data_IF_030463019334
#
_entry.id   IF_030463019334
#
_cell.length_a   1.000
_cell.length_b   1.000
_cell.length_c   1.000
_cell.angle_alpha   90.00
_cell.angle_beta   90.00
_cell.angle_gamma   90.00
#
_symmetry.space_group_name_H-M   'P 1'
#
loop_
_entity.id
_entity.type
_entity.pdbx_description
1 polymer ?
#
# COMPACT_ATOMS: atom_id res chain seq x y z
N UNK A 1 2.15 -9.47 -3.67
CA UNK A 1 3.05 -8.94 -4.47
C UNK A 1 4.38 -9.74 -4.64
N UNK A 2 4.63 -10.16 -6.11
CA UNK A 2 6.25 -10.90 -6.22
C UNK A 2 7.27 -9.31 -5.93
N UNK A 3 7.11 -8.51 -5.28
CA UNK A 3 7.84 -7.38 -5.69
C UNK A 3 9.22 -7.24 -5.62
N UNK A 4 10.12 -7.55 -6.07
CA UNK A 4 11.76 -8.18 -5.89
C UNK A 4 12.11 -6.15 -6.29
N UNK A 5 12.67 -6.36 -4.64
CA UNK A 5 13.25 -4.66 -4.60
C UNK A 5 14.96 -4.93 -5.10
N UNK A 6 15.69 -4.28 -5.88
CA UNK A 6 16.34 -4.20 -6.25
C UNK A 6 16.88 -2.63 -6.48
N UNK A 7 18.07 -2.29 -6.86
CA UNK A 7 18.84 -0.98 -7.03
C UNK A 7 18.28 -0.63 -8.46
N UNK A 8 18.37 -1.60 -9.68
CA UNK A 8 18.47 -1.69 -11.07
C UNK A 8 17.11 -1.45 -11.35
N UNK A 9 16.11 -1.68 -10.19
CA UNK A 9 14.31 -1.49 -10.33
C UNK A 9 14.29 -0.11 -9.76
N UNK A 10 14.63 0.61 -8.60
CA UNK A 10 14.65 1.91 -8.35
C UNK A 10 14.13 2.88 -9.26
N UNK A 11 14.27 3.54 -10.52
CA UNK A 11 14.03 3.90 -11.32
C UNK A 11 12.79 3.84 -12.45
N UNK A 12 12.57 2.63 -11.94
CA UNK A 12 11.28 1.98 -12.80
C UNK A 12 9.98 2.07 -11.45
N UNK A 13 10.46 2.11 -9.86
CA UNK A 13 9.65 2.44 -8.89
C UNK A 13 9.10 3.73 -9.04
N UNK A 14 10.48 4.75 -8.98
CA UNK A 14 9.97 5.79 -9.04
C UNK A 14 9.26 6.80 -9.94
N UNK A 15 9.81 6.29 -11.35
CA UNK A 15 9.01 6.70 -12.76
C UNK A 15 7.45 6.32 -12.44
N UNK A 16 6.67 5.23 -11.71
CA UNK A 16 5.21 4.38 -11.51
C UNK A 16 4.51 5.31 -10.55
N UNK A 17 6.05 5.64 -9.57
CA UNK A 17 5.22 6.06 -8.51
C UNK A 17 4.71 7.81 -8.90
N UNK A 18 5.51 8.29 -9.69
CA UNK A 18 5.59 9.59 -10.19
C UNK A 18 4.36 9.69 -11.65
N UNK A 19 3.83 8.64 -12.33
CA UNK A 19 3.31 8.82 -13.31
C UNK A 19 2.06 8.53 -12.42
N UNK A 20 1.53 7.71 -11.47
CA UNK A 20 0.38 7.32 -10.79
C UNK A 20 -0.25 8.82 -10.12
N UNK A 21 1.15 9.34 -9.49
CA UNK A 21 0.50 10.70 -8.62
C UNK A 21 0.15 11.73 -9.74
N UNK A 22 0.63 11.84 -10.90
CA UNK A 22 0.21 12.71 -12.15
C UNK A 22 -0.73 12.26 -12.63
N UNK A 23 -1.24 10.75 -12.72
CA UNK A 23 -2.50 10.38 -13.60
C UNK A 23 -3.97 10.53 -12.17
N UNK A 24 -3.51 10.20 -10.90
CA UNK A 24 -4.80 10.75 -10.45
C UNK A 24 -4.62 12.08 -10.17
N UNK A 25 -4.23 13.17 -9.88
CA UNK A 25 -4.52 14.22 -10.05
C UNK A 25 -4.77 15.01 -11.33
N UNK A 26 -4.40 14.59 -12.36
CA UNK A 26 -5.30 15.12 -13.34
C UNK A 26 -6.21 14.41 -13.69
N UNK A 27 -6.91 12.65 -13.31
CA UNK A 27 -7.60 12.67 -13.12
C UNK A 27 -8.93 12.89 -12.41
N UNK A 28 -8.34 13.33 -11.39
CA UNK A 28 -9.46 14.17 -9.96
C UNK A 28 -9.77 15.15 -10.55
N UNK A 29 -9.09 16.28 -11.22
CA UNK A 29 -9.23 17.60 -11.47
C UNK A 29 -10.23 17.12 -13.14
N UNK A 30 -10.08 16.39 -13.66
CA UNK A 30 -10.51 16.54 -14.72
C UNK A 30 -12.35 15.93 -14.30
N UNK A 31 -12.42 15.00 -13.67
CA UNK A 31 -13.71 14.00 -12.82
C UNK A 31 -14.53 15.01 -12.15
N UNK A 32 -13.54 15.66 -11.04
CA UNK A 32 -14.12 17.60 -10.34
C UNK A 32 -14.60 18.44 -11.19
N UNK A 33 -13.68 18.76 -12.39
CA UNK A 33 -14.67 19.69 -13.02
C UNK A 33 -15.71 19.44 -13.66
N UNK A 34 -15.54 17.67 -14.19
CA UNK A 34 -17.30 17.50 -15.04
C UNK A 34 -18.33 17.12 -13.85
N UNK A 35 -17.94 16.96 -12.66
CA UNK A 35 -19.33 16.79 -11.65
C UNK A 35 -19.73 18.58 -11.33
N UNK A 36 -18.78 19.46 -11.53
CA UNK A 36 -19.15 20.71 -10.90
C UNK A 36 -19.76 21.28 -12.02
N UNK A 37 -19.40 21.05 -13.57
CA UNK A 37 -20.27 21.99 -14.44
C UNK A 37 -21.26 21.04 -14.74
N UNK A 38 -21.44 19.70 -14.79
CA UNK A 38 -22.60 18.89 -15.34
C UNK A 38 -23.52 18.61 -14.12
N UNK A 39 -23.40 18.51 -13.11
CA UNK A 39 -24.22 18.11 -12.18
C UNK A 39 -24.49 19.12 -10.70
N UNK A 40 -23.91 20.46 -11.06
CA UNK A 40 -24.05 21.60 -9.93
C UNK A 40 -23.33 21.51 -8.71
N UNK A 41 -22.72 20.36 -8.14
CA UNK A 41 -21.71 20.06 -7.01
C UNK A 41 -20.94 21.30 -6.98
N UNK A 42 -21.44 21.80 -5.67
CA UNK A 42 -19.77 22.26 -4.91
C UNK A 42 -18.25 21.74 -5.27
N UNK A 43 -17.32 22.86 -5.40
CA UNK A 43 -16.25 21.83 -6.10
C UNK A 43 -15.78 21.13 -4.72
N UNK A 44 -15.56 21.53 -3.14
CA UNK A 44 -15.23 20.60 -2.50
C UNK A 44 -15.76 19.20 -2.52
N UNK A 45 -16.95 19.43 -2.65
CA UNK A 45 -17.80 17.52 -2.34
C UNK A 45 -17.87 17.25 -3.74
N UNK A 46 -17.18 18.09 -5.47
CA UNK A 46 -16.77 17.07 -6.57
C UNK A 46 -15.80 16.93 -6.31
N UNK A 47 -14.75 17.70 -5.80
CA UNK A 47 -13.14 16.73 -5.59
C UNK A 47 -13.56 15.62 -5.04
N UNK A 48 -14.01 15.90 -3.67
CA UNK A 48 -14.06 14.19 -2.71
C UNK A 48 -14.31 13.07 -3.37
N UNK A 49 -15.34 13.56 -4.49
CA UNK A 49 -15.96 12.29 -5.33
C UNK A 49 -15.24 11.91 -6.48
N UNK A 50 -14.63 12.68 -6.70
CA UNK A 50 -13.63 12.44 -7.89
C UNK A 50 -12.47 11.52 -7.61
N UNK A 51 -11.65 11.72 -6.40
CA UNK A 51 -10.54 11.02 -5.71
C UNK A 51 -10.99 9.24 -6.08
N UNK A 52 -12.13 9.23 -5.17
CA UNK A 52 -12.25 7.74 -5.66
C UNK A 52 -12.20 6.98 -6.64
N UNK A 53 -12.79 7.73 -7.91
CA UNK A 53 -13.17 7.36 -8.78
C UNK A 53 -12.06 7.66 -9.58
N UNK A 54 -11.03 8.35 -9.87
CA UNK A 54 -9.36 8.65 -10.42
C UNK A 54 -8.52 7.37 -9.80
N UNK A 55 -8.50 6.32 -9.00
CA UNK A 55 -7.95 5.44 -8.51
C UNK A 55 -7.67 4.60 -9.22
N UNK A 56 -6.76 3.74 -9.81
CA UNK A 56 -6.34 2.90 -10.78
C UNK A 56 -6.49 1.31 -9.87
N UNK A 57 -7.31 0.88 -9.98
CA UNK A 57 -7.69 -0.43 -8.83
C UNK A 57 -6.48 -1.32 -9.26
N UNK A 58 -5.61 -1.38 -8.27
CA UNK A 58 -4.90 -2.55 -8.22
C UNK A 58 -5.42 -4.28 -8.05
N UNK A 59 -6.53 -4.09 -7.85
CA UNK A 59 -7.11 -5.30 -7.92
C UNK A 59 -7.62 -6.29 -9.62
N UNK A 60 -8.06 -5.14 -10.46
CA UNK A 60 -8.18 -5.06 -11.72
C UNK A 60 -6.76 -5.38 -12.31
N UNK A 61 -5.97 -4.68 -12.48
CA UNK A 61 -4.59 -4.27 -13.16
C UNK A 61 -3.85 -5.75 -12.77
N UNK A 62 -3.56 -5.91 -11.68
CA UNK A 62 -2.85 -7.23 -11.12
C UNK A 62 -3.59 -8.89 -12.06
N UNK A 63 -4.26 -8.61 -11.99
CA UNK A 63 -4.73 -10.25 -13.03
C UNK A 63 -4.88 -10.12 -14.22
N UNK A 64 -5.12 -8.15 -14.95
CA UNK A 64 -5.25 -7.78 -16.07
C UNK A 64 -3.70 -8.27 -17.00
N UNK A 65 -2.71 -7.94 -16.26
CA UNK A 65 -1.05 -7.90 -16.91
C UNK A 65 -0.45 -9.15 -17.48
N UNK A 66 -1.25 -10.73 -16.88
CA UNK A 66 -0.44 -11.56 -17.47
C UNK A 66 -0.02 -11.81 -19.08
N UNK A 67 -0.03 -11.49 -19.68
CA UNK A 67 0.01 -11.36 -21.30
C UNK A 67 1.16 -9.92 -21.54
N UNK A 68 1.54 -9.29 -20.57
CA UNK A 68 2.52 -8.39 -20.52
C UNK A 68 3.71 -9.45 -19.93
N UNK A 69 5.03 -8.11 -21.18
CA UNK A 69 6.27 -8.66 -20.67
C UNK A 69 6.23 -7.99 -19.72
N UNK A 70 7.86 -8.56 -18.95
CA UNK A 70 7.72 -8.71 -17.34
C UNK A 70 8.16 -7.57 -16.29
N UNK A 71 8.56 -6.50 -17.63
CA UNK A 71 9.17 -5.32 -17.36
C UNK A 71 7.47 -4.21 -17.48
N UNK A 72 6.80 -4.41 -18.05
CA UNK A 72 5.51 -3.44 -18.55
C UNK A 72 4.50 -4.05 -16.84
N UNK A 73 4.68 -5.59 -17.04
CA UNK A 73 4.01 -6.16 -15.78
C UNK A 73 4.51 -5.62 -14.47
N UNK A 74 5.38 -5.61 -14.34
CA UNK A 74 5.77 -5.32 -12.86
C UNK A 74 5.64 -3.35 -12.72
N UNK A 75 6.37 -2.86 -14.00
CA UNK A 75 5.60 -1.15 -14.30
C UNK A 75 4.18 -0.94 -13.52
N UNK A 76 2.99 -1.45 -14.12
CA UNK A 76 1.54 -1.46 -13.96
C UNK A 76 1.41 -2.11 -12.22
N UNK A 77 1.73 -2.78 -11.84
CA UNK A 77 1.63 -3.80 -10.46
C UNK A 77 2.20 -2.20 -9.82
N UNK A 78 3.46 -1.85 -9.59
CA UNK A 78 3.64 -0.61 -8.66
C UNK A 78 2.39 0.26 -9.06
N UNK A 79 2.32 1.56 -10.34
CA UNK A 79 1.45 2.09 -10.44
C UNK A 79 0.33 2.13 -9.84
N UNK A 80 -0.40 0.88 -10.27
CA UNK A 80 -1.72 0.89 -9.28
C UNK A 80 -1.66 0.91 -7.88
N UNK A 81 -0.45 0.10 -7.36
CA UNK A 81 -0.07 -0.15 -6.08
C UNK A 81 0.02 1.36 -5.14
N UNK A 82 0.84 2.33 -5.90
CA UNK A 82 0.94 3.63 -5.53
C UNK A 82 -0.29 4.68 -6.00
N UNK A 83 -1.28 4.35 -7.14
CA UNK A 83 -2.16 4.57 -7.45
C UNK A 83 -3.49 4.98 -6.03
N UNK A 84 -3.22 3.15 -5.51
CA UNK A 84 -4.35 3.38 -4.54
C UNK A 84 -3.92 3.79 -3.04
N UNK A 85 -2.37 3.72 -2.82
CA UNK A 85 -2.12 4.78 -1.95
C UNK A 85 -2.08 5.81 -1.17
N UNK A 86 -1.40 6.84 -2.77
CA UNK A 86 -2.11 8.42 -3.43
C UNK A 86 -3.47 8.59 -3.14
N UNK A 87 -4.29 7.73 -3.57
CA UNK A 87 -5.56 8.26 -3.69
C UNK A 87 -6.18 8.04 -2.33
N UNK A 88 -6.09 7.01 -1.39
CA UNK A 88 -6.65 6.88 0.26
C UNK A 88 -6.06 8.04 0.47
N UNK A 89 -5.14 8.67 0.56
CA UNK A 89 -3.93 9.24 0.86
C UNK A 89 -4.64 10.82 1.12
N UNK A 90 -4.83 11.10 -0.59
CA UNK A 90 -5.31 12.27 -1.27
C UNK A 90 -6.84 12.26 -0.76
N UNK A 91 -7.70 11.66 -0.38
CA UNK A 91 -9.05 11.15 -0.14
C UNK A 91 -8.82 11.76 1.43
N UNK A 92 -8.00 11.01 2.36
CA UNK A 92 -8.11 11.85 3.85
C UNK A 92 -7.86 13.29 4.06
N UNK A 93 -6.56 13.12 3.09
CA UNK A 93 -6.26 14.78 3.46
C UNK A 93 -7.24 15.82 2.84
N UNK A 94 -8.02 15.64 1.66
CA UNK A 94 -8.99 16.82 1.31
C UNK A 94 -10.04 16.53 2.67
N UNK A 95 -10.45 15.61 2.91
CA UNK A 95 -11.33 15.67 4.46
C UNK A 95 -10.99 15.47 5.27
N UNK A 96 -9.68 15.75 6.00
CA UNK A 96 -9.25 16.15 7.39
C UNK A 96 -9.07 17.65 7.28
N UNK A 97 -8.85 18.62 6.19
CA UNK A 97 -8.55 19.42 5.53
C UNK A 97 -9.50 20.89 4.83
N UNK A 98 -10.87 20.54 5.13
CA UNK A 98 -11.82 21.32 5.28
C UNK A 98 -11.64 22.57 5.51
N UNK A 99 -11.16 23.28 6.74
CA UNK A 99 -11.07 23.90 7.31
C UNK A 99 -9.74 24.78 7.26
N UNK A 100 -8.54 24.30 6.65
CA UNK A 100 -7.28 24.93 6.40
C UNK A 100 -7.54 25.80 5.29
N UNK A 101 -6.57 26.95 5.84
CA UNK A 101 -6.49 28.52 5.75
C UNK A 101 -5.54 28.54 4.71
N UNK A 102 -4.95 27.64 4.03
CA UNK A 102 -3.71 27.73 2.97
C UNK A 102 -3.41 26.32 2.50
N UNK A 103 -2.42 26.54 1.24
CA UNK A 103 -1.44 25.19 0.68
C UNK A 103 -0.40 25.15 1.24
N UNK A 104 -0.17 25.66 1.77
CA UNK A 104 1.15 25.74 2.72
C UNK A 104 1.28 24.32 3.90
N UNK A 105 0.09 25.01 4.70
CA UNK A 105 0.05 24.34 5.97
C UNK A 105 -0.94 22.92 5.86
N UNK A 106 -1.53 22.35 4.42
CA UNK A 106 -2.15 21.47 3.87
C UNK A 106 -0.68 20.35 3.49
N UNK A 107 0.12 21.21 2.67
CA UNK A 107 1.69 20.13 2.30
C UNK A 107 2.54 20.24 3.34
N UNK A 108 2.80 20.87 4.42
CA UNK A 108 3.27 20.31 5.77
C UNK A 108 2.26 19.32 6.70
N UNK A 109 1.03 19.17 6.70
CA UNK A 109 0.23 18.38 7.13
C UNK A 109 0.43 17.23 6.05
N UNK A 110 0.79 17.27 4.84
CA UNK A 110 0.75 15.85 4.32
C UNK A 110 2.40 15.07 4.30
N UNK A 111 3.37 16.13 4.35
CA UNK A 111 4.25 15.71 4.99
C UNK A 111 5.02 15.01 6.30
N UNK A 112 4.21 15.87 7.46
CA UNK A 112 4.18 15.01 8.60
C UNK A 112 3.51 13.66 8.86
N UNK A 113 2.37 13.61 8.16
CA UNK A 113 1.66 12.34 8.15
C UNK A 113 2.52 11.85 7.30
N UNK A 114 2.80 11.59 6.53
CA UNK A 114 3.75 10.97 5.39
C UNK A 114 4.66 10.02 5.75
N UNK A 115 5.65 11.47 6.80
CA UNK A 115 7.06 10.59 7.16
C UNK A 115 6.97 9.97 8.73
N UNK A 116 5.94 9.97 9.33
CA UNK A 116 5.11 9.91 10.67
C UNK A 116 4.85 8.19 10.45
N UNK A 117 3.94 7.90 9.23
CA UNK A 117 3.58 6.98 8.57
C UNK A 117 4.52 5.96 8.18
N UNK A 118 5.51 6.86 7.35
CA UNK A 118 6.58 5.65 6.80
C UNK A 118 7.48 4.98 8.05
N UNK A 119 7.75 5.98 9.26
CA UNK A 119 8.49 5.90 10.51
C UNK A 119 8.17 4.63 10.94
N UNK A 120 6.85 4.95 11.49
CA UNK A 120 6.25 3.82 12.66
C UNK A 120 6.08 2.37 11.50
N UNK A 121 5.73 2.68 10.30
CA UNK A 121 5.15 1.32 9.38
C UNK A 121 6.59 0.17 9.37
N UNK A 122 7.62 1.52 9.32
CA UNK A 122 8.76 0.60 9.07
C UNK A 122 9.40 -0.22 10.63
N UNK A 123 9.26 0.67 11.47
CA UNK A 123 9.42 -0.16 12.98
C UNK A 123 8.63 -1.05 13.02
N UNK A 124 7.23 -0.97 13.22
CA UNK A 124 6.18 -2.12 13.32
C UNK A 124 6.35 -3.41 12.70
N UNK A 125 6.66 -2.89 10.93
CA UNK A 125 7.01 -4.21 10.36
C UNK A 125 8.49 -4.94 10.42
N UNK A 126 9.29 -4.23 11.03
CA UNK A 126 10.61 -5.34 11.60
C UNK A 126 10.35 -5.95 12.77
N UNK A 127 8.96 -5.37 13.94
CA UNK A 127 8.75 -6.23 15.14
C UNK A 127 7.83 -7.08 14.50
N UNK A 128 7.24 -7.46 13.65
CA UNK A 128 6.05 -8.26 12.83
C UNK A 128 6.74 -8.94 12.58
N UNK A 129 7.52 -8.80 11.63
CA UNK A 129 8.85 -10.10 10.67
C UNK A 129 9.14 -10.74 11.92
N UNK A 130 10.16 -10.28 12.98
CA UNK A 130 10.57 -10.72 13.82
C UNK A 130 9.74 -11.65 14.84
N UNK A 131 8.97 -11.17 15.18
CA UNK A 131 7.72 -12.06 16.01
C UNK A 131 7.06 -13.08 15.37
N UNK A 132 6.63 -12.73 13.69
CA UNK A 132 5.73 -13.79 13.42
C UNK A 132 6.58 -14.87 12.63
N UNK A 133 8.10 -15.34 12.81
CA UNK A 133 9.16 -16.33 12.28
C UNK A 133 9.39 -16.29 14.32
N UNK A 134 8.78 -16.20 14.78
CA UNK A 134 8.99 -16.98 15.90
C UNK A 134 8.07 -18.15 16.63
N UNK A 135 6.63 -18.04 15.99
CA UNK A 135 5.42 -18.45 15.49
C UNK A 135 5.23 -19.79 15.20
N UNK A 136 5.11 -21.02 16.01
CA UNK A 136 5.45 -22.06 15.27
C UNK A 136 3.81 -23.19 15.41
N UNK A 137 3.13 -22.19 16.01
CA UNK A 137 1.48 -22.72 15.87
C UNK A 137 0.91 -22.78 14.06
N UNK A 138 -0.01 -23.73 14.53
CA UNK A 138 -0.55 -24.27 13.12
C UNK A 138 -1.73 -22.85 12.91
N UNK A 139 -1.92 -21.92 13.99
CA UNK A 139 -2.99 -21.01 13.65
C UNK A 139 -2.34 -19.50 13.43
N UNK A 140 -0.51 -19.75 13.00
CA UNK A 140 -0.02 -18.33 12.68
C UNK A 140 -0.15 -17.74 11.80
N UNK A 141 -1.22 -17.97 10.74
CA UNK A 141 -1.78 -17.01 9.52
C UNK A 141 -2.77 -16.24 9.89
N UNK A 142 -3.64 -17.26 11.12
CA UNK A 142 -5.39 -16.32 11.44
C UNK A 142 -4.25 -15.12 12.50
N UNK A 143 -3.37 -15.69 13.41
CA UNK A 143 -2.46 -14.53 14.56
C UNK A 143 -2.40 -13.59 13.22
N UNK A 144 -1.54 -13.74 12.80
CA UNK A 144 -0.73 -12.60 12.06
C UNK A 144 -1.45 -11.34 10.92
N UNK A 145 -2.72 -12.15 11.01
CA UNK A 145 -4.16 -11.24 10.29
C UNK A 145 -4.34 -10.56 11.43
N UNK A 146 -4.72 -11.27 12.32
CA UNK A 146 -5.51 -10.56 13.61
C UNK A 146 -4.30 -9.05 14.33
N UNK A 147 -3.35 -9.60 14.30
CA UNK A 147 -2.29 -8.36 14.23
C UNK A 147 -2.03 -7.37 13.50
N UNK A 148 -2.63 -7.59 12.24
CA UNK A 148 -2.02 -6.78 11.01
C UNK A 148 -3.46 -5.83 11.10
N UNK A 149 -4.63 -6.37 11.19
CA UNK A 149 -5.71 -5.23 11.49
C UNK A 149 -6.17 -5.05 12.62
N UNK A 150 -5.39 -5.38 13.70
CA UNK A 150 -5.12 -4.38 14.86
C UNK A 150 -4.24 -3.39 14.59
N UNK A 151 -3.38 -3.73 14.17
CA UNK A 151 -2.01 -2.15 13.92
C UNK A 151 -3.02 -1.10 12.75
N UNK A 152 -3.50 -1.93 11.86
CA UNK A 152 -4.41 -1.49 10.96
C UNK A 152 -5.64 -0.33 11.56
N UNK A 153 -5.95 -0.38 12.92
CA UNK A 153 -7.18 -0.05 13.46
C UNK A 153 -5.98 1.35 14.26
N UNK A 154 -5.63 0.59 14.84
CA UNK A 154 -4.79 1.68 15.57
C UNK A 154 -4.01 2.83 14.95
N UNK A 155 -3.17 2.73 13.85
CA UNK A 155 -2.55 3.55 12.80
C UNK A 155 -3.92 4.40 12.31
N UNK A 156 -5.46 4.05 12.05
CA UNK A 156 -6.27 4.42 11.60
C UNK A 156 -6.69 5.29 12.20
N UNK A 157 -6.47 5.23 13.58
CA UNK A 157 -7.50 6.13 14.73
C UNK A 157 -6.06 7.20 15.13
N UNK A 158 -4.67 7.02 14.60
CA UNK A 158 -3.86 8.25 15.13
C UNK A 158 -3.90 8.87 13.46
N UNK A 159 -4.56 9.03 12.68
CA UNK A 159 -4.81 9.68 11.44
C UNK A 159 -3.81 9.10 10.98
N UNK A 160 -3.18 8.17 10.67
CA UNK A 160 -1.82 7.82 10.01
C UNK A 160 -2.24 7.15 8.54
N UNK A 161 -1.54 6.59 7.38
CA UNK A 161 -1.52 5.82 6.27
C UNK A 161 -1.55 4.46 7.17
N UNK A 162 -2.59 3.36 7.13
CA UNK A 162 -2.38 2.52 7.04
C UNK A 162 -1.99 1.46 6.06
N UNK A 163 -2.33 1.68 5.11
CA UNK A 163 -1.60 1.19 3.34
C UNK A 163 -0.57 0.79 3.79
N UNK A 164 0.73 2.10 3.92
CA UNK A 164 1.87 2.12 3.86
C UNK A 164 2.46 1.29 5.27
N UNK A 165 2.20 0.70 5.76
CA UNK A 165 2.11 -0.20 6.61
C UNK A 165 2.17 -1.57 6.00
N UNK A 166 0.89 -2.12 5.47
CA UNK A 166 0.72 -3.19 4.48
C UNK A 166 1.68 -2.92 3.44
N UNK A 167 2.17 -2.25 3.21
CA UNK A 167 2.89 -2.22 1.30
C UNK A 167 4.15 -2.42 2.47
N UNK A 168 5.05 -1.92 3.27
CA UNK A 168 6.47 -2.10 3.57
C UNK A 168 6.38 -2.89 4.35
N UNK A 169 5.48 -3.73 5.23
CA UNK A 169 5.40 -5.43 5.60
C UNK A 169 5.47 -6.32 4.78
N UNK A 170 4.66 -6.49 3.34
CA UNK A 170 4.65 -7.02 2.43
C UNK A 170 6.71 -6.71 1.58
N UNK A 171 6.40 -5.75 1.28
CA UNK A 171 8.15 -5.66 0.38
C UNK A 171 9.04 -6.07 1.76
N UNK A 172 9.19 -5.48 2.79
CA UNK A 172 9.77 -6.68 3.95
C UNK A 172 9.98 -7.98 4.03
N UNK A 173 8.73 -8.69 3.78
CA UNK A 173 8.89 -10.36 3.83
C UNK A 173 9.14 -10.57 2.52
N UNK A 174 9.25 -9.70 1.49
CA UNK A 174 9.60 -10.41 -0.10
C UNK A 174 10.86 -10.06 -0.10
N UNK A 175 11.69 -9.11 0.15
CA UNK A 175 12.85 -8.93 0.21
C UNK A 175 13.69 -8.75 1.63
N UNK A 176 13.05 -9.61 2.79
CA UNK A 176 13.81 -10.01 3.99
C UNK A 176 15.60 -9.78 3.88
N UNK A 177 16.30 -10.30 2.78
CA UNK A 177 17.38 -9.93 2.93
C UNK A 177 17.94 -9.00 2.51
N UNK A 178 17.41 -8.23 1.56
CA UNK A 178 18.09 -6.71 1.39
C UNK A 178 17.58 -5.69 2.58
N UNK A 179 16.75 -5.80 3.82
CA UNK A 179 15.83 -4.91 4.52
C UNK A 179 17.03 -5.71 6.09
N UNK A 180 17.22 -6.89 6.40
CA UNK A 180 17.89 -7.81 7.24
C UNK A 180 19.47 -7.74 7.22
N UNK A 181 19.88 -8.17 6.05
CA UNK A 181 20.91 -8.49 6.16
C UNK A 181 21.91 -7.48 5.28
N UNK A 182 21.39 -6.18 4.61
CA UNK A 182 22.45 -5.05 4.38
C UNK A 182 22.47 -4.19 5.38
N UNK A 183 21.26 -3.53 5.52
CA UNK A 183 20.92 -2.45 6.02
C UNK A 183 21.90 -2.39 7.64
N UNK A 184 21.94 -3.33 8.21
CA UNK A 184 22.61 -3.01 9.47
C UNK A 184 23.62 -4.15 9.70
N UNK A 185 24.88 -3.82 8.63
CA UNK A 185 25.92 -4.08 8.58
C UNK A 185 26.46 -3.64 9.72
N UNK A 186 27.30 -4.28 10.56
CA UNK A 186 28.82 -3.66 11.57
C UNK A 186 29.60 -3.83 10.09
N UNK A 187 31.17 -2.62 11.06
CA UNK A 187 32.07 -3.37 10.39
C UNK A 187 32.96 -4.44 10.53
N UNK A 188 32.53 -5.40 10.73
CA UNK A 188 33.05 -6.85 10.70
C UNK A 188 32.06 -7.82 9.71
N UNK A 189 31.22 -6.93 9.36
CA UNK A 189 30.70 -7.84 8.22
C UNK A 189 29.45 -8.69 8.83
N UNK A 190 29.43 -8.62 10.00
CA UNK A 190 28.01 -9.32 10.47
C UNK A 190 26.63 -8.67 10.73
N UNK A 191 26.09 -8.65 10.52
CA UNK A 191 24.25 -8.35 10.73
C UNK A 191 24.04 -8.63 11.71
N UNK A 192 23.74 -7.93 12.88
CA UNK A 192 23.38 -7.94 13.98
C UNK A 192 21.85 -8.75 13.90
N UNK A 193 21.19 -8.56 12.91
CA UNK A 193 19.95 -8.66 12.43
C UNK A 193 19.57 -10.08 11.40
N UNK A 194 20.77 -9.73 10.79
CA UNK A 194 21.05 -10.73 9.66
C UNK A 194 20.89 -12.48 10.53
N UNK A 195 21.34 -12.56 11.72
CA UNK A 195 21.24 -13.71 12.88
C UNK A 195 20.30 -13.93 13.41
N UNK A 196 19.27 -13.18 13.09
CA UNK A 196 17.77 -13.27 14.12
C UNK A 196 16.74 -14.00 13.16
N UNK A 197 17.13 -14.19 11.73
CA UNK A 197 16.13 -14.57 11.02
C UNK A 197 16.70 -15.57 9.94
N UNK A 198 16.00 -16.87 10.41
CA UNK A 198 15.61 -18.46 9.33
C UNK A 198 15.12 -17.85 8.75
N UNK A 199 15.82 -18.14 7.31
CA UNK A 199 15.61 -18.27 5.49
C UNK A 199 14.37 -19.17 5.35
N UNK A 200 14.60 -20.16 5.77
CA UNK A 200 13.21 -21.54 5.33
C UNK A 200 12.30 -21.07 6.26
N UNK A 201 11.89 -20.53 7.46
CA UNK A 201 10.54 -20.12 7.88
C UNK A 201 10.31 -18.49 7.04
N UNK A 202 11.00 -18.00 6.83
CA UNK A 202 11.08 -16.87 6.01
C UNK A 202 10.18 -16.96 4.66
N UNK A 203 10.76 -18.09 3.97
CA UNK A 203 10.24 -18.63 3.29
C UNK A 203 8.74 -18.76 3.03
N UNK A 204 9.05 -20.02 4.10
CA UNK A 204 7.19 -20.38 4.42
C UNK A 204 6.06 -19.57 4.81
N UNK A 205 6.94 -18.18 5.58
CA UNK A 205 5.78 -17.11 6.09
C UNK A 205 5.43 -16.98 4.58
N UNK A 206 6.53 -16.22 3.94
CA UNK A 206 6.37 -15.81 2.34
C UNK A 206 5.14 -16.63 1.69
N UNK A 207 5.56 -17.71 1.39
CA UNK A 207 4.26 -18.43 0.71
C UNK A 207 2.94 -18.83 1.27
N UNK A 208 2.97 -18.90 2.71
CA UNK A 208 1.64 -18.80 3.65
C UNK A 208 0.93 -17.51 3.20
N UNK A 209 1.65 -16.68 3.10
CA UNK A 209 1.11 -15.31 3.13
C UNK A 209 0.22 -14.79 2.01
N UNK A 210 1.26 -15.44 0.63
CA UNK A 210 0.82 -15.10 -0.45
C UNK A 210 -0.34 -15.92 -0.74
N UNK A 211 -0.07 -17.26 -0.41
CA UNK A 211 -1.71 -17.94 -0.70
C UNK A 211 -3.08 -17.37 -0.57
N UNK A 212 -2.69 -17.12 0.92
CA UNK A 212 -3.88 -16.39 1.85
C UNK A 212 -4.29 -15.13 1.01
N UNK A 213 -3.48 -14.06 0.68
CA UNK A 213 -3.68 -12.72 0.44
C UNK A 213 -4.52 -13.15 -1.10
N UNK A 214 -3.73 -14.49 -2.14
CA UNK A 214 -4.42 -14.84 -3.61
C UNK A 214 -6.02 -15.04 -3.26
N UNK A 215 -5.94 -16.11 -2.25
CA UNK A 215 -7.67 -16.71 -1.68
C UNK A 215 -8.50 -15.74 -1.49
N UNK A 216 -8.10 -14.60 -0.13
CA UNK A 216 -9.01 -13.79 0.60
C UNK A 216 -8.84 -12.50 -0.70
N UNK A 217 -8.14 -11.82 -1.37
CA UNK A 217 -8.52 -11.34 -2.40
C UNK A 217 -9.62 -11.64 -3.25
N UNK A 218 -9.88 -12.90 -4.01
CA UNK A 218 -10.41 -13.42 -4.81
C UNK A 218 -11.91 -13.59 -3.72
N UNK A 219 -11.90 -14.01 -3.06
CA UNK A 219 -13.50 -13.94 -2.47
C UNK A 219 -14.10 -13.11 -2.06
N UNK A 220 -13.43 -11.59 -1.78
CA UNK A 220 -13.68 -10.60 -1.43
C UNK A 220 -14.21 -9.67 -2.43
N UNK A 221 -13.33 -9.83 -3.38
CA UNK A 221 -13.68 -8.89 -5.20
C UNK A 221 -14.80 -9.75 -5.26
N UNK A 222 -14.76 -11.00 -5.32
CA UNK A 222 -16.40 -11.61 -6.04
C UNK A 222 -17.38 -11.51 -5.19
N UNK A 223 -17.36 -11.56 -3.76
CA UNK A 223 -18.12 -10.99 -3.15
C UNK A 223 -18.89 -9.16 -3.34
N UNK A 224 -17.91 -8.60 -3.26
CA UNK A 224 -18.08 -6.94 -3.83
C UNK A 224 -18.65 -6.99 -5.08
N UNK A 225 -18.19 -7.27 -5.95
CA UNK A 225 -19.21 -7.44 -7.26
C UNK A 225 -20.80 -8.08 -7.37
N UNK A 226 -20.82 -9.00 -6.89
CA UNK A 226 -22.47 -9.91 -6.66
C UNK A 226 -22.93 -9.06 -5.41
N UNK A 227 -22.70 -8.42 -4.56
CA UNK A 227 -23.74 -7.22 -3.79
C UNK A 227 -23.53 -6.22 -4.68
N UNK A 228 -22.33 -5.92 -5.70
CA UNK A 228 -23.02 -4.36 -6.31
C UNK A 228 -23.77 -4.45 -7.20
N UNK A 229 -23.45 -5.63 -8.26
CA UNK A 229 -24.42 -6.58 -9.10
C UNK A 229 -25.69 -6.25 -8.52
N UNK A 230 -26.28 -7.00 -7.68
CA UNK A 230 -27.61 -6.95 -6.45
C UNK A 230 -28.13 -5.56 -6.52
N UNK A 231 -27.03 -4.15 -6.00
CA UNK A 231 -27.75 -3.27 -5.70
C UNK A 231 -28.14 -2.34 -6.81
N UNK A 232 -28.04 -2.79 -7.91
CA UNK A 232 -27.93 -1.85 -9.27
C UNK A 232 -29.46 -1.95 -9.98
N UNK A 233 -29.51 -3.11 -9.46
CA UNK A 233 -31.24 -3.22 -10.24
C UNK A 233 -31.74 -2.91 -9.19
#
# INVERSE_FOLDING_TARGET
>A
LDLELSKKKLPLILKSASLALFSLGASTLGIAALLFYSLGLEWFTAVVYAIPLSIMSSAIIIPSVGGLSLEKKEFMVYESTFSDIWGIMAFYLVLGNQEAVGPGEVLKSIGINLGASLIISIAVSYLLVYVLQKITSSVKLFLSIAVLILIYSIQKMLHLSPLILILIFGLMLNNHKIFFANIFKNKEGKSWLGGLLDDKKMAGLRHDFHLLTLESAFVIRTFFFVLFGATVV
#
